data_IF_452528171335
#
_entry.id   IF_452528171335
#
_cell.length_a   1.000
_cell.length_b   1.000
_cell.length_c   1.000
_cell.angle_alpha   90.00
_cell.angle_beta   90.00
_cell.angle_gamma   90.00
#
_symmetry.space_group_name_H-M   'P 1'
#
loop_
_entity.id
_entity.type
_entity.pdbx_description
1 polymer ?
#
# COMPACT_ATOMS: atom_id res chain seq x y z
N UNK A 1 -12.68 -12.88 -20.94
CA UNK A 1 -13.61 -13.40 -20.58
C UNK A 1 -14.97 -13.49 -20.47
N UNK A 2 -15.71 -12.38 -20.56
CA UNK A 2 -16.63 -12.06 -20.54
C UNK A 2 -17.49 -12.07 -19.18
N UNK A 3 -16.42 -11.71 -18.43
CA UNK A 3 -16.85 -11.13 -16.64
C UNK A 3 -17.24 -10.08 -16.27
N UNK A 4 -17.98 -9.75 -15.53
CA UNK A 4 -18.51 -8.42 -14.44
C UNK A 4 -17.57 -8.62 -12.99
N UNK A 5 -16.79 -7.28 -12.95
CA UNK A 5 -16.45 -7.51 -11.40
C UNK A 5 -17.32 -5.85 -10.96
N UNK A 6 -17.45 -5.94 -9.92
CA UNK A 6 -18.12 -4.42 -9.13
C UNK A 6 -17.16 -4.18 -8.15
N UNK A 7 -16.77 -3.19 -8.13
CA UNK A 7 -16.20 -2.51 -7.06
C UNK A 7 -16.44 -1.56 -5.95
N UNK A 8 -16.49 -1.61 -5.28
CA UNK A 8 -16.99 -0.36 -3.94
C UNK A 8 -15.85 0.35 -3.44
N UNK A 9 -15.66 1.64 -4.11
CA UNK A 9 -14.65 2.36 -3.78
C UNK A 9 -13.15 2.72 -4.90
N UNK A 10 -13.38 3.79 -5.56
CA UNK A 10 -12.47 4.37 -6.45
C UNK A 10 -11.49 4.75 -5.90
N UNK A 11 -11.09 4.42 -4.28
CA UNK A 11 -9.81 4.78 -3.91
C UNK A 11 -7.85 3.91 -4.81
N UNK A 12 -6.76 3.99 -4.56
CA UNK A 12 -5.86 3.52 -5.29
C UNK A 12 -6.46 1.40 -4.90
N UNK A 13 -6.62 1.26 -3.95
CA UNK A 13 -6.80 -0.21 -4.01
C UNK A 13 -7.62 -0.55 -5.62
N UNK A 14 -9.03 -0.52 -4.84
CA UNK A 14 -10.27 -0.40 -6.26
C UNK A 14 -9.54 -0.22 -7.57
N UNK A 15 -9.23 1.24 -8.09
CA UNK A 15 -8.24 1.37 -8.98
C UNK A 15 -7.40 0.29 -9.66
N UNK A 16 -6.66 -0.18 -9.15
CA UNK A 16 -5.44 -0.90 -9.02
C UNK A 16 -6.45 -2.82 -9.90
N UNK A 17 -7.01 -2.58 -8.54
CA UNK A 17 -7.72 -4.20 -8.91
C UNK A 17 -8.52 -4.40 -10.62
N UNK A 18 -9.40 -3.11 -10.56
CA UNK A 18 -10.13 -2.45 -12.01
C UNK A 18 -9.12 -2.61 -12.79
N UNK A 19 -7.74 -2.09 -12.94
CA UNK A 19 -6.85 -1.98 -13.63
C UNK A 19 -6.34 -3.36 -14.08
N UNK A 20 -5.86 -3.79 -13.42
CA UNK A 20 -5.37 -5.60 -13.66
C UNK A 20 -6.72 -6.42 -14.24
N UNK A 21 -7.90 -6.04 -13.86
CA UNK A 21 -9.36 -6.99 -14.26
C UNK A 21 -9.20 -6.45 -15.99
N UNK A 22 -9.19 -5.49 -15.73
CA UNK A 22 -9.52 -4.62 -17.29
C UNK A 22 -8.77 -4.94 -18.42
N UNK A 23 -7.17 -5.13 -18.14
CA UNK A 23 -5.78 -5.89 -19.04
C UNK A 23 -6.15 -7.03 -19.18
N UNK A 24 -6.87 -7.97 -18.24
CA UNK A 24 -7.33 -8.97 -18.57
C UNK A 24 -8.83 -9.64 -19.28
N UNK A 25 -9.17 -8.56 -19.40
CA UNK A 25 -10.30 -8.10 -20.39
C UNK A 25 -12.08 -8.70 -19.52
N UNK A 26 -11.44 -8.22 -18.22
CA UNK A 26 -12.47 -8.26 -17.89
C UNK A 26 -13.95 -6.90 -17.49
N UNK A 27 -14.88 -6.93 -17.53
CA UNK A 27 -15.15 -5.42 -17.32
C UNK A 27 -15.25 -5.26 -15.90
N UNK A 28 -14.77 -4.02 -15.74
CA UNK A 28 -14.37 -3.47 -13.99
C UNK A 28 -15.23 -2.30 -14.05
N UNK A 29 -16.76 -2.18 -12.87
CA UNK A 29 -17.12 -1.05 -12.65
C UNK A 29 -17.05 -0.85 -11.66
N UNK A 30 -16.59 0.37 -11.29
CA UNK A 30 -16.27 1.02 -10.00
C UNK A 30 -17.40 1.73 -9.54
N UNK A 31 -18.02 1.69 -8.15
CA UNK A 31 -18.74 2.46 -7.91
C UNK A 31 -18.34 3.28 -6.80
N UNK A 32 -18.25 4.71 -7.09
CA UNK A 32 -17.77 5.42 -5.78
C UNK A 32 -18.59 6.74 -5.64
N UNK A 33 -18.50 6.58 -3.92
CA UNK A 33 -19.53 7.34 -2.99
C UNK A 33 -19.14 9.58 -3.65
N UNK A 34 -18.09 9.49 -3.73
CA UNK A 34 -17.62 11.08 -4.29
C UNK A 34 -17.62 11.42 -5.70
N UNK A 35 -17.82 12.48 -6.07
CA UNK A 35 -17.43 13.08 -7.35
C UNK A 35 -16.46 12.75 -8.17
N UNK A 36 -15.85 12.01 -7.92
CA UNK A 36 -14.01 11.80 -8.45
C UNK A 36 -13.09 10.80 -7.38
N UNK A 37 -12.61 9.53 -8.90
CA UNK A 37 -11.67 8.46 -8.14
C UNK A 37 -10.41 9.60 -7.55
N UNK A 38 -9.37 8.52 -6.47
CA UNK A 38 -8.69 8.74 -6.09
C UNK A 38 -9.04 8.33 -4.56
N UNK A 39 -9.92 8.33 -3.94
CA UNK A 39 -10.04 7.72 -2.62
C UNK A 39 -9.16 9.15 -1.84
N UNK A 40 -8.71 8.86 -0.41
CA UNK A 40 -7.64 10.00 0.25
C UNK A 40 -6.57 10.09 -0.85
N UNK A 41 -5.82 9.31 -1.69
CA UNK A 41 -4.82 10.06 -2.49
C UNK A 41 -5.38 12.14 -3.36
N UNK A 42 -6.56 11.42 -4.00
CA UNK A 42 -7.24 12.59 -4.59
C UNK A 42 -7.74 13.73 -3.54
N UNK A 43 -8.24 12.97 -2.45
CA UNK A 43 -9.15 13.81 -1.58
C UNK A 43 -8.83 14.65 -0.62
N UNK A 44 -7.56 14.54 -0.07
CA UNK A 44 -6.64 14.91 1.54
C UNK A 44 -4.87 15.11 0.95
N UNK A 45 -4.54 14.50 0.40
CA UNK A 45 -2.86 14.72 0.03
C UNK A 45 -3.04 16.16 -0.80
N UNK A 46 -2.04 17.04 -0.07
CA UNK A 46 -1.47 18.44 -0.86
C UNK A 46 -1.09 17.63 -1.99
N UNK A 47 -1.10 19.06 -2.82
CA UNK A 47 -0.76 18.76 -4.07
C UNK A 47 0.50 19.18 -4.66
N UNK A 48 1.56 19.65 -3.47
CA UNK A 48 2.77 19.98 -3.81
C UNK A 48 3.45 18.65 -3.48
N UNK A 49 2.08 17.48 -2.67
CA UNK A 49 2.99 16.48 -2.64
C UNK A 49 2.70 15.11 -3.91
N UNK A 50 1.57 15.80 -4.23
CA UNK A 50 1.06 14.71 -5.35
C UNK A 50 0.66 15.82 -6.64
N UNK A 51 1.43 16.13 -7.62
CA UNK A 51 1.36 17.25 -8.61
C UNK A 51 -0.26 17.51 -9.21
N UNK A 52 -1.27 18.18 -9.13
CA UNK A 52 -2.55 18.06 -9.86
C UNK A 52 -2.53 17.85 -11.34
N UNK A 53 -1.37 18.43 -12.22
CA UNK A 53 -1.69 17.94 -13.78
C UNK A 53 -0.52 16.56 -13.56
N UNK A 54 0.15 15.58 -13.35
CA UNK A 54 0.37 14.36 -12.86
C UNK A 54 -1.07 13.52 -12.86
N UNK A 55 -1.68 13.90 -11.79
CA UNK A 55 -2.52 13.70 -10.98
C UNK A 55 -4.21 13.21 -11.92
N UNK A 56 -4.23 14.39 -12.65
CA UNK A 56 -5.31 14.86 -13.61
C UNK A 56 -5.09 13.40 -14.63
N UNK A 57 -3.75 13.84 -15.31
CA UNK A 57 -3.08 12.95 -16.50
C UNK A 57 -3.09 11.52 -16.87
N UNK A 58 -3.06 11.31 -15.00
CA UNK A 58 -2.88 9.75 -14.58
C UNK A 58 -4.42 8.98 -14.16
N UNK A 59 -5.34 10.07 -13.92
CA UNK A 59 -6.79 9.60 -13.78
C UNK A 59 -7.50 9.45 -15.41
N UNK A 60 -6.97 10.76 -15.86
CA UNK A 60 -7.42 10.54 -17.35
C UNK A 60 -7.02 9.47 -18.57
N UNK A 61 -6.07 8.55 -18.06
CA UNK A 61 -5.13 7.81 -18.57
C UNK A 61 -5.74 6.29 -17.77
N UNK A 62 -5.98 6.55 -16.98
CA UNK A 62 -7.35 5.27 -16.02
C UNK A 62 -8.73 5.21 -16.76
N UNK A 63 -8.99 6.15 -16.90
CA UNK A 63 -10.58 6.39 -17.32
C UNK A 63 -10.52 5.65 -18.59
N UNK A 64 -9.57 5.94 -19.91
CA UNK A 64 -9.15 5.72 -21.24
C UNK A 64 -9.19 4.31 -21.15
N UNK A 65 -9.36 3.29 -20.34
CA UNK A 65 -8.91 2.06 -20.74
C UNK A 65 -10.08 1.35 -20.82
N UNK A 66 -10.01 0.99 -21.82
CA UNK A 66 -10.87 -0.49 -22.25
C UNK A 66 -11.38 -1.09 -21.06
N UNK A 67 -12.66 -1.30 -20.56
CA UNK A 67 -13.35 -2.36 -19.82
C UNK A 67 -13.55 -1.53 -18.50
N UNK A 68 -12.80 -0.21 -18.36
CA UNK A 68 -13.22 0.22 -16.77
C UNK A 68 -14.30 0.93 -16.76
N UNK A 69 -15.44 1.31 -16.19
CA UNK A 69 -16.51 2.17 -15.77
C UNK A 69 -16.95 2.27 -14.79
N UNK A 70 -16.87 3.89 -14.57
CA UNK A 70 -16.66 4.40 -13.02
C UNK A 70 -18.43 4.96 -12.97
N UNK A 71 -19.14 5.03 -11.97
CA UNK A 71 -19.99 5.64 -11.82
C UNK A 71 -20.02 6.35 -10.35
N UNK A 72 -19.91 7.68 -10.61
CA UNK A 72 -20.01 8.42 -9.32
C UNK A 72 -21.39 8.44 -8.67
N UNK A 73 -21.07 9.25 -7.04
CA UNK A 73 -22.30 9.63 -6.49
C UNK A 73 -23.12 8.52 -5.82
N UNK A 74 -22.22 7.11 -5.57
CA UNK A 74 -22.87 6.13 -5.25
C UNK A 74 -22.78 5.86 -3.54
N UNK A 75 -23.87 5.97 -3.17
CA UNK A 75 -24.16 5.50 -1.76
C UNK A 75 -24.28 4.14 -1.52
N UNK A 76 -23.50 3.58 -0.98
CA UNK A 76 -23.81 2.37 -0.31
C UNK A 76 -24.84 1.57 0.41
N UNK A 77 -25.66 1.04 0.20
CA UNK A 77 -26.69 0.48 0.73
C UNK A 77 -26.94 -0.96 1.09
N UNK A 78 -27.60 -1.58 1.65
CA UNK A 78 -27.34 -3.52 1.74
C UNK A 78 -28.48 -3.90 0.42
N UNK A 79 -29.26 -2.94 -0.08
CA UNK A 79 -30.04 -3.54 -1.06
C UNK A 79 -29.32 -2.87 -1.81
N UNK A 80 -28.62 -1.71 -2.72
CA UNK A 80 -27.82 -1.67 -3.35
C UNK A 80 -26.76 -2.77 -3.64
N UNK A 81 -25.89 -2.90 -2.46
CA UNK A 81 -24.50 -4.19 -2.51
C UNK A 81 -25.35 -5.71 -2.86
N UNK A 82 -26.50 -5.92 -2.45
CA UNK A 82 -27.61 -7.43 -2.51
C UNK A 82 -27.44 -7.30 -4.40
N UNK A 83 -27.75 -6.30 -4.90
CA UNK A 83 -28.32 -5.80 -5.98
C UNK A 83 -27.18 -6.08 -6.95
N UNK A 84 -25.71 -5.79 -6.64
CA UNK A 84 -24.37 -5.57 -7.78
C UNK A 84 -23.96 -7.09 -6.89
N UNK A 85 -24.08 -8.01 -6.32
CA UNK A 85 -23.86 -9.32 -5.94
C UNK A 85 -24.53 -10.26 -6.99
N UNK A 86 -25.62 -9.76 -7.46
CA UNK A 86 -26.62 -10.52 -8.19
C UNK A 86 -26.07 -10.51 -9.65
N UNK A 87 -25.78 -8.85 -10.04
CA UNK A 87 -26.01 -8.46 -11.41
C UNK A 87 -24.22 -9.17 -12.01
N UNK A 88 -23.11 -8.80 -10.51
CA UNK A 88 -21.65 -9.34 -11.59
C UNK A 88 -21.46 -10.79 -10.76
N UNK A 89 -20.20 -10.80 -11.37
CA UNK A 89 -19.48 -11.98 -10.98
C UNK A 89 -19.01 -11.94 -9.48
N UNK A 90 -18.29 -11.17 -9.71
CA UNK A 90 -17.75 -10.86 -8.42
C UNK A 90 -17.49 -9.35 -7.60
N UNK A 91 -17.59 -9.04 -6.44
CA UNK A 91 -17.62 -8.06 -6.11
C UNK A 91 -16.30 -7.80 -5.16
N UNK A 92 -15.87 -6.32 -5.52
CA UNK A 92 -14.38 -5.80 -4.50
C UNK A 92 -15.01 -4.84 -3.39
N UNK A 93 -14.78 -4.71 -2.78
CA UNK A 93 -14.81 -3.79 -1.26
C UNK A 93 -13.72 -3.16 -1.41
N UNK A 94 -13.60 -1.82 -1.44
CA UNK A 94 -12.00 -1.20 -1.37
C UNK A 94 -12.47 0.40 -1.20
N UNK A 95 -14.00 0.85 -0.27
CA UNK A 95 -14.68 1.44 0.26
C UNK A 95 -12.82 2.73 1.36
N UNK A 96 -12.10 1.80 1.82
CA UNK A 96 -11.14 2.34 2.52
C UNK A 96 -11.72 2.62 3.95
N UNK A 97 -10.88 3.84 4.68
CA UNK A 97 -11.44 4.45 5.72
C UNK A 97 -11.59 5.38 5.87
N UNK A 98 -13.64 5.79 5.82
CA UNK A 98 -13.90 6.79 5.59
C UNK A 98 -14.84 7.61 7.25
N UNK A 99 -15.15 7.12 8.08
CA UNK A 99 -15.37 7.53 9.27
C UNK A 99 -14.46 7.86 10.46
N UNK A 100 -14.56 8.97 10.98
CA UNK A 100 -13.40 9.28 12.01
C UNK A 100 -13.91 8.72 12.96
N UNK A 101 -12.75 8.19 14.00
CA UNK A 101 -12.79 7.68 15.34
C UNK A 101 -13.35 9.25 15.89
N UNK A 102 -14.14 8.64 17.05
CA UNK A 102 -14.70 9.93 17.76
C UNK A 102 -14.25 9.65 19.49
N UNK A 103 -13.74 10.05 20.41
CA UNK A 103 -13.88 10.12 21.48
C UNK A 103 -14.81 10.76 22.21
N UNK A 104 -15.32 9.90 22.78
CA UNK A 104 -16.52 10.66 23.87
C UNK A 104 -16.25 12.09 25.30
N UNK A 105 -15.98 12.69 24.82
CA UNK A 105 -15.40 13.94 25.97
C UNK A 105 -16.34 14.91 26.00
N UNK A 106 -16.25 15.99 26.84
CA UNK A 106 -17.02 17.02 26.55
C UNK A 106 -16.63 17.97 25.98
N UNK A 107 -17.23 18.52 25.03
CA UNK A 107 -17.39 19.02 23.82
C UNK A 107 -16.51 18.60 22.85
N UNK A 108 -16.75 17.10 22.43
CA UNK A 108 -15.97 16.79 21.63
C UNK A 108 -16.87 16.58 20.16
N UNK A 109 -17.88 17.79 20.02
CA UNK A 109 -18.55 17.99 18.82
C UNK A 109 -18.44 18.88 17.95
N UNK A 110 -17.66 19.70 19.21
CA UNK A 110 -16.72 21.48 18.75
C UNK A 110 -15.35 21.30 17.47
N UNK A 111 -15.47 19.11 17.77
CA UNK A 111 -14.04 19.25 17.19
C UNK A 111 -14.01 19.15 15.77
N UNK A 112 -13.22 19.33 15.10
CA UNK A 112 -13.65 19.21 13.63
C UNK A 112 -12.37 18.07 13.04
N UNK A 113 -12.93 16.32 12.50
CA UNK A 113 -12.35 15.80 11.76
C UNK A 113 -11.60 15.78 11.03
N UNK A 114 -9.85 14.81 11.32
CA UNK A 114 -8.48 15.78 10.38
C UNK A 114 -9.22 15.09 8.71
N UNK A 115 -10.06 14.37 8.46
CA UNK A 115 -10.19 13.78 7.45
C UNK A 115 -11.20 14.95 6.62
N UNK A 116 -11.99 15.99 7.32
CA UNK A 116 -12.78 16.89 6.70
C UNK A 116 -12.39 17.74 6.69
N UNK A 117 -11.34 18.11 7.52
CA UNK A 117 -10.98 19.37 7.55
C UNK A 117 -9.41 19.61 6.45
N UNK A 118 -8.78 18.37 5.79
CA UNK A 118 -7.89 18.30 4.70
C UNK A 118 -8.92 18.42 3.51
N UNK A 119 -10.07 17.44 3.82
CA UNK A 119 -10.33 17.80 2.53
C UNK A 119 -11.05 19.31 2.16
N UNK A 120 -11.42 19.79 2.79
CA UNK A 120 -11.97 21.28 2.48
C UNK A 120 -11.15 21.95 2.45
N UNK A 121 -9.53 21.81 2.89
CA UNK A 121 -8.29 22.51 2.63
C UNK A 121 -7.69 22.60 0.84
N UNK A 122 -8.21 21.29 1.02
CA UNK A 122 -7.61 21.04 -0.89
C UNK A 122 -9.23 21.56 -1.56
N UNK A 123 -10.34 22.06 -1.56
CA UNK A 123 -11.57 22.62 -1.92
C UNK A 123 -11.47 23.91 -2.44
N UNK A 124 -12.53 24.14 -4.03
CA UNK A 124 -12.15 25.78 -3.78
C UNK A 124 -12.93 26.04 -2.98
N UNK A 125 -13.34 25.90 -1.47
CA UNK A 125 -13.94 26.69 -0.50
C UNK A 125 -13.13 26.33 0.83
N UNK A 126 -12.29 26.63 1.00
CA UNK A 126 -11.37 25.82 2.32
C UNK A 126 -12.26 26.51 3.70
N UNK A 127 -11.87 25.41 4.41
CA UNK A 127 -12.36 25.75 6.04
C UNK A 127 -11.67 26.46 6.22
N UNK A 128 -12.07 27.94 7.38
CA UNK A 128 -11.60 28.98 8.10
C UNK A 128 -10.72 28.55 9.51
N UNK A 129 -9.45 28.62 9.80
CA UNK A 129 -9.02 28.27 10.90
C UNK A 129 -8.51 29.39 11.73
N UNK A 130 -8.51 29.20 12.92
CA UNK A 130 -8.00 30.04 14.34
C UNK A 130 -6.85 30.50 14.06
N UNK A 131 -6.42 31.32 14.71
CA UNK A 131 -4.94 32.12 14.77
C UNK A 131 -4.07 31.11 15.62
N UNK A 132 -4.73 30.22 16.97
CA UNK A 132 -4.54 29.04 17.48
C UNK A 132 -4.72 27.85 17.17
N UNK A 133 -4.20 27.04 16.76
CA UNK A 133 -4.83 25.85 16.15
C UNK A 133 -4.34 24.36 17.13
N UNK A 134 -5.02 23.62 17.40
CA UNK A 134 -4.68 22.14 18.05
C UNK A 134 -5.21 21.23 17.66
N UNK A 135 -4.09 20.26 17.49
CA UNK A 135 -4.40 19.18 16.91
C UNK A 135 -4.28 17.51 17.89
N UNK A 136 -5.26 17.27 18.06
CA UNK A 136 -4.70 15.81 18.83
C UNK A 136 -5.15 14.71 18.10
N UNK A 137 -3.71 14.25 18.11
CA UNK A 137 -2.72 13.42 17.55
C UNK A 137 -1.30 14.03 16.64
N UNK A 138 -0.56 13.36 17.22
CA UNK A 138 0.85 13.76 16.57
C UNK A 138 1.35 12.54 15.02
N UNK A 139 0.41 12.12 14.72
CA UNK A 139 1.00 11.20 13.49
C UNK A 139 1.11 11.80 12.30
N UNK A 140 1.91 11.10 11.20
CA UNK A 140 2.14 11.80 9.81
C UNK A 140 0.77 13.00 9.20
N UNK A 141 -0.27 12.62 9.66
CA UNK A 141 -1.85 12.76 8.80
C UNK A 141 -1.91 13.97 10.28
N UNK A 142 -1.27 14.37 11.44
CA UNK A 142 -1.48 15.40 12.02
C UNK A 142 -0.78 16.68 11.78
N UNK A 143 0.58 16.44 11.30
CA UNK A 143 1.69 16.87 10.32
C UNK A 143 1.20 17.72 9.22
N UNK A 144 0.19 16.58 8.08
CA UNK A 144 -0.74 17.56 7.10
C UNK A 144 -1.05 18.43 7.72
N UNK A 145 -2.12 17.98 8.56
CA UNK A 145 -3.11 19.34 9.01
C UNK A 145 -2.29 20.58 9.25
N UNK A 146 -1.33 20.24 9.94
CA UNK A 146 -0.24 21.45 10.66
C UNK A 146 -0.03 22.22 9.45
N UNK A 147 0.26 21.31 8.50
CA UNK A 147 1.00 22.01 7.86
C UNK A 147 -0.37 23.25 6.65
N UNK A 148 -1.80 22.70 6.29
CA UNK A 148 -2.71 23.63 5.68
C UNK A 148 -3.44 24.81 7.27
N UNK A 149 -3.44 24.04 8.47
CA UNK A 149 -3.82 24.70 8.97
C UNK A 149 -2.61 26.23 8.60
N UNK A 150 -1.69 26.07 9.17
CA UNK A 150 -0.42 26.95 8.91
C UNK A 150 -0.87 28.04 7.12
N UNK A 151 -0.88 27.14 6.05
CA UNK A 151 -1.61 27.49 4.75
C UNK A 151 -2.55 28.54 4.74
N UNK A 152 -3.72 27.94 5.81
CA UNK A 152 -5.15 28.65 6.09
C UNK A 152 -4.78 29.96 6.86
N UNK A 153 -3.68 30.31 7.28
CA UNK A 153 -3.32 32.00 8.24
C UNK A 153 -3.86 31.14 9.61
N UNK A 154 -3.12 29.72 10.27
CA UNK A 154 -2.76 29.93 11.81
C UNK A 154 -1.55 30.64 12.06
N UNK A 155 -1.24 30.73 13.43
CA UNK A 155 0.01 31.25 13.28
C UNK A 155 0.67 30.43 14.52
N UNK A 156 -0.21 29.63 15.43
CA UNK A 156 0.28 28.97 16.28
C UNK A 156 -0.48 27.43 16.25
N UNK A 157 0.72 26.66 15.98
CA UNK A 157 -0.35 24.87 15.91
C UNK A 157 0.22 24.25 17.29
N UNK A 158 -0.53 23.55 17.70
CA UNK A 158 0.36 22.32 18.95
C UNK A 158 -0.13 20.96 18.60
N UNK A 159 0.32 20.24 18.60
CA UNK A 159 -0.03 19.00 18.08
C UNK A 159 0.15 18.42 19.65
N UNK A 160 -0.93 17.62 19.93
CA UNK A 160 -0.85 17.17 21.27
C UNK A 160 -0.81 15.70 21.15
N UNK A 161 -0.37 14.78 22.14
CA UNK A 161 -0.18 13.16 21.88
C UNK A 161 -0.38 12.66 23.29
N UNK A 162 -1.35 11.23 23.39
CA UNK A 162 -1.20 10.86 24.86
C UNK A 162 0.45 9.90 24.93
N UNK A 163 1.11 9.78 23.89
CA UNK A 163 2.21 9.10 24.09
C UNK A 163 3.13 9.82 22.99
N UNK A 164 4.57 9.79 22.73
CA UNK A 164 5.53 9.83 22.36
C UNK A 164 5.20 10.06 20.22
N UNK A 165 5.30 11.22 20.04
CA UNK A 165 4.73 11.43 18.49
C UNK A 165 5.41 10.24 17.73
N UNK A 166 4.58 9.92 16.54
CA UNK A 166 4.85 9.03 16.05
C UNK A 166 5.20 9.54 14.72
N UNK A 167 4.62 10.66 14.77
CA UNK A 167 5.36 11.30 13.10
C UNK A 167 6.56 11.48 12.74
N UNK A 168 7.19 10.57 11.47
CA UNK A 168 8.54 10.72 11.21
C UNK A 168 8.65 11.50 9.85
N UNK A 169 9.82 11.61 9.41
CA UNK A 169 10.29 11.37 7.94
C UNK A 169 10.36 13.12 7.71
N UNK A 170 9.45 13.28 6.47
CA UNK A 170 9.50 14.53 5.73
C UNK A 170 8.15 15.28 6.62
N UNK A 171 6.98 14.45 6.89
CA UNK A 171 6.08 15.52 7.10
C UNK A 171 6.05 15.62 8.58
N UNK A 172 6.92 15.11 9.62
CA UNK A 172 7.38 15.86 10.76
C UNK A 172 8.24 17.21 10.10
N UNK A 173 9.32 17.21 9.47
CA UNK A 173 10.68 18.19 9.40
C UNK A 173 9.74 19.35 8.91
N UNK A 174 8.57 18.85 7.77
CA UNK A 174 7.62 20.26 6.96
C UNK A 174 7.02 21.07 7.81
N UNK A 175 6.23 20.15 9.06
CA UNK A 175 5.73 20.80 10.60
C UNK A 175 6.57 21.58 11.32
N UNK A 176 7.43 21.18 11.58
CA UNK A 176 8.53 21.65 12.67
C UNK A 176 9.19 23.05 11.56
N UNK A 177 8.93 23.14 10.73
CA UNK A 177 10.12 23.70 9.93
C UNK A 177 9.33 25.35 9.85
N UNK A 178 7.47 25.21 9.93
CA UNK A 178 6.50 25.95 9.70
C UNK A 178 6.29 26.35 11.40
N UNK A 179 6.96 25.74 12.09
CA UNK A 179 6.98 25.99 13.78
C UNK A 179 6.03 25.17 14.34
N UNK A 180 5.22 24.37 14.35
CA UNK A 180 4.60 23.69 14.82
C UNK A 180 5.39 23.16 16.24
N UNK A 181 4.51 23.09 17.28
CA UNK A 181 4.86 22.37 18.72
C UNK A 181 4.36 20.91 18.75
N UNK A 182 5.67 20.61 19.23
CA UNK A 182 4.36 18.96 19.55
C UNK A 182 4.77 18.98 21.34
N UNK A 183 3.31 18.63 22.06
CA UNK A 183 3.13 18.04 23.62
C UNK A 183 3.00 17.02 23.69
N UNK A 184 3.64 15.96 24.75
CA UNK A 184 3.05 14.72 24.90
C UNK A 184 3.86 14.55 26.64
N UNK A 185 3.47 13.75 27.11
CA UNK A 185 2.02 13.20 27.40
C UNK A 185 0.83 14.47 27.72
N UNK A 186 -0.04 14.36 26.85
CA UNK A 186 -1.73 15.32 26.68
C UNK A 186 -2.56 14.34 26.26
N UNK A 187 -3.51 13.99 27.59
CA UNK A 187 -4.99 13.50 27.46
C UNK A 187 -5.87 14.47 27.91
N UNK A 188 -6.75 14.62 26.70
CA UNK A 188 -7.80 15.36 26.52
C UNK A 188 -8.88 14.86 27.27
N UNK A 189 -8.87 15.80 28.42
CA UNK A 189 -10.37 15.95 29.63
C UNK A 189 -11.40 16.68 28.43
N UNK A 190 -11.52 17.37 28.14
CA UNK A 190 -12.67 18.85 27.39
C UNK A 190 -12.09 19.75 26.16
N UNK A 191 -13.01 20.01 25.43
CA UNK A 191 -12.94 21.41 24.44
C UNK A 191 -13.94 22.10 24.79
N UNK A 192 -13.09 23.70 25.15
CA UNK A 192 -14.19 24.56 25.46
C UNK A 192 -14.25 25.42 24.16
N UNK A 193 -14.99 26.83 24.15
CA UNK A 193 -14.42 27.97 23.65
C UNK A 193 -13.13 28.96 23.32
N UNK A 194 -12.29 28.69 23.92
CA UNK A 194 -11.03 29.03 25.05
C UNK A 194 -10.35 28.01 24.09
N UNK A 195 -10.45 26.29 24.35
CA UNK A 195 -9.17 25.67 23.57
C UNK A 195 -9.61 24.30 24.00
N UNK A 196 -8.37 23.52 23.92
CA UNK A 196 -8.12 22.32 24.75
C UNK A 196 -7.87 22.31 26.52
N UNK A 197 -8.54 21.53 27.11
CA UNK A 197 -8.10 21.53 28.37
C UNK A 197 -7.97 20.14 28.83
N UNK A 198 -6.50 19.49 29.15
CA UNK A 198 -6.01 18.57 29.24
C UNK A 198 -6.13 17.77 30.92
N UNK A 199 -5.71 16.59 31.04
CA UNK A 199 -6.40 15.78 32.21
C UNK A 199 -5.91 16.34 33.38
N UNK A 200 -4.64 16.86 33.80
CA UNK A 200 -4.25 17.49 34.55
C UNK A 200 -4.78 19.09 34.80
N UNK A 201 -6.13 20.07 33.56
CA UNK A 201 -6.66 21.16 34.08
C UNK A 201 -6.01 22.08 33.24
N UNK A 202 -4.85 21.78 32.53
CA UNK A 202 -4.18 23.16 31.89
C UNK A 202 -4.68 23.12 30.39
N UNK A 203 -5.07 24.42 30.41
CA UNK A 203 -5.68 25.11 29.00
C UNK A 203 -4.65 25.38 28.08
N UNK A 204 -4.69 24.65 26.77
CA UNK A 204 -3.95 25.01 25.69
C UNK A 204 -5.09 25.38 24.56
N UNK A 205 -4.43 27.15 24.56
CA UNK A 205 -5.21 28.05 23.99
C UNK A 205 -5.87 27.63 22.78
N UNK A 206 -7.00 27.65 21.94
CA UNK A 206 -7.24 27.39 20.86
C UNK A 206 -8.43 27.71 20.01
N UNK A 207 -8.38 28.32 18.99
CA UNK A 207 -10.21 28.96 18.33
C UNK A 207 -10.33 27.89 17.13
N UNK A 208 -9.49 26.53 16.96
CA UNK A 208 -9.64 25.98 15.89
C UNK A 208 -9.49 24.64 16.99
N UNK A 209 -9.82 23.31 16.82
CA UNK A 209 -9.40 22.23 17.36
C UNK A 209 -9.84 21.09 16.64
N UNK A 210 -8.79 20.39 16.14
CA UNK A 210 -8.84 19.24 14.81
C UNK A 210 -8.43 17.76 15.72
N UNK A 211 -8.99 16.72 15.41
CA UNK A 211 -8.75 15.72 15.81
C UNK A 211 -8.30 14.78 14.83
N UNK A 212 -7.10 13.34 15.29
CA UNK A 212 -6.63 13.30 13.79
C UNK A 212 -6.00 11.93 14.81
N UNK A 213 -7.02 10.99 15.05
CA UNK A 213 -6.85 9.65 15.53
C UNK A 213 -6.97 8.30 14.74
N UNK A 214 -6.78 8.57 13.59
CA UNK A 214 -7.22 7.95 12.73
C UNK A 214 -8.61 7.55 12.22
N UNK A 215 -9.32 7.26 11.19
CA UNK A 215 -10.42 6.48 10.54
C UNK A 215 -10.35 5.10 10.66
N UNK A 216 -11.91 4.61 10.82
CA UNK A 216 -11.89 3.69 10.45
C UNK A 216 -13.02 3.00 8.97
N UNK A 217 -13.20 1.56 8.71
CA UNK A 217 -14.06 1.52 7.62
C UNK A 217 -15.57 1.36 7.95
N UNK A 218 -16.58 2.40 6.79
CA UNK A 218 -18.08 2.02 7.12
C UNK A 218 -18.56 0.73 6.62
N UNK A 219 -18.88 0.15 7.54
CA UNK A 219 -19.16 -1.58 7.24
C UNK A 219 -20.54 -1.70 7.17
N UNK A 220 -21.41 -0.69 7.39
CA UNK A 220 -23.23 -1.00 7.69
C UNK A 220 -23.80 -2.04 6.15
N UNK A 221 -23.08 -1.49 5.31
CA UNK A 221 -23.23 -2.08 3.80
C UNK A 221 -23.93 -3.51 3.52
N UNK A 222 -22.73 -4.30 4.25
CA UNK A 222 -22.03 -5.40 4.13
C UNK A 222 -23.49 -7.09 4.10
N UNK A 223 -23.33 -7.75 3.96
CA UNK A 223 -24.24 -8.75 4.08
C UNK A 223 -23.26 -9.49 5.23
N UNK A 224 -24.26 -10.43 6.03
CA UNK A 224 -24.07 -11.33 7.27
C UNK A 224 -23.06 -12.29 7.02
N UNK A 225 -22.99 -12.36 5.47
CA UNK A 225 -21.69 -13.66 5.00
C UNK A 225 -20.85 -13.32 4.86
N UNK A 226 -19.88 -11.71 5.43
CA UNK A 226 -18.91 -11.58 5.46
C UNK A 226 -18.32 -11.36 6.85
N UNK A 227 -17.56 -12.13 7.14
CA UNK A 227 -16.66 -12.02 8.59
C UNK A 227 -15.96 -10.78 8.26
N UNK A 228 -16.56 -9.95 9.95
CA UNK A 228 -15.64 -8.98 10.30
C UNK A 228 -15.11 -9.00 11.81
N UNK A 229 -14.06 -8.51 11.68
CA UNK A 229 -12.73 -8.41 12.95
C UNK A 229 -12.80 -7.37 13.66
N UNK A 230 -12.86 -7.41 15.12
CA UNK A 230 -12.93 -6.18 16.07
C UNK A 230 -11.70 -5.67 16.08
N UNK A 231 -11.25 -5.12 15.98
CA UNK A 231 -9.64 -4.11 16.67
C UNK A 231 -9.90 -2.86 16.98
N UNK A 232 -9.31 -2.98 18.09
CA UNK A 232 -9.53 -1.44 18.91
C UNK A 232 -10.86 -0.29 18.69
N UNK A 233 -12.04 -1.33 18.96
CA UNK A 233 -13.67 -0.64 18.83
C UNK A 233 -14.09 -0.44 17.67
N UNK A 234 -13.34 -0.89 16.61
CA UNK A 234 -13.77 -0.83 15.46
C UNK A 234 -13.34 -2.07 14.17
N UNK A 235 -14.91 -2.25 13.95
CA UNK A 235 -14.72 -3.24 12.39
C UNK A 235 -13.66 -3.17 11.14
N UNK A 236 -13.22 -4.24 10.73
CA UNK A 236 -12.62 -4.59 9.74
C UNK A 236 -12.75 -5.76 9.07
N UNK A 237 -12.86 -5.91 8.13
CA UNK A 237 -13.09 -6.91 6.69
C UNK A 237 -11.85 -8.41 7.19
N UNK A 238 -12.46 -9.23 7.73
CA UNK A 238 -11.43 -10.42 7.48
C UNK A 238 -11.05 -10.80 5.88
N UNK A 239 -10.02 -10.77 5.87
CA UNK A 239 -9.45 -11.25 4.51
C UNK A 239 -8.65 -12.60 4.75
N UNK A 240 -8.21 -13.75 3.85
CA UNK A 240 -6.94 -14.21 3.56
C UNK A 240 -6.00 -13.18 2.42
N UNK A 241 -4.73 -13.81 2.35
CA UNK A 241 -3.85 -12.95 1.38
C UNK A 241 -4.41 -12.89 0.49
N UNK A 242 -4.87 -12.94 -0.33
CA UNK A 242 -5.44 -12.54 -1.38
C UNK A 242 -6.45 -11.50 -1.43
N UNK A 243 -7.03 -11.20 -0.26
CA UNK A 243 -7.94 -10.27 -0.30
C UNK A 243 -9.59 -11.09 -0.30
N UNK A 244 -9.28 -12.22 -0.62
CA UNK A 244 -10.91 -12.90 -0.66
C UNK A 244 -11.78 -13.05 0.76
N UNK A 245 -12.78 -13.07 1.37
CA UNK A 245 -13.63 -13.19 2.36
C UNK A 245 -14.10 -14.27 3.06
N UNK A 246 -15.03 -14.23 3.56
CA UNK A 246 -15.48 -15.54 4.02
C UNK A 246 -16.71 -16.00 3.22
N UNK A 247 -17.32 -15.02 2.24
CA UNK A 247 -17.75 -15.26 1.25
C UNK A 247 -17.35 -15.54 -0.58
N UNK A 248 -17.31 -16.71 -0.93
CA UNK A 248 -16.55 -16.29 -2.27
C UNK A 248 -16.70 -15.57 -3.44
N UNK A 249 -17.71 -15.00 -3.06
CA UNK A 249 -18.29 -13.40 -4.19
C UNK A 249 -17.62 -12.13 -3.95
N UNK A 250 -17.06 -12.69 -2.91
CA UNK A 250 -16.78 -11.15 -2.19
C UNK A 250 -15.34 -11.15 -1.52
N UNK A 251 -14.37 -10.26 -2.24
CA UNK A 251 -13.43 -9.65 -1.68
C UNK A 251 -13.20 -8.05 -1.38
N UNK A 252 -12.31 -8.03 -0.47
CA UNK A 252 -12.25 -6.79 0.17
C UNK A 252 -10.51 -6.34 0.03
N UNK A 253 -10.33 -5.03 -0.11
CA UNK A 253 -9.20 -4.52 -0.28
C UNK A 253 -8.54 -2.73 0.08
N UNK A 254 -6.85 -3.10 0.48
CA UNK A 254 -6.78 -1.83 1.07
C UNK A 254 -6.89 -1.70 2.44
N UNK A 255 -7.51 -0.23 2.92
CA UNK A 255 -7.63 0.54 4.54
C UNK A 255 -8.53 -0.40 4.58
N UNK A 256 -9.78 -0.81 3.96
CA UNK A 256 -10.99 -1.35 4.73
C UNK A 256 -10.65 -2.84 5.25
N UNK A 257 -10.00 -3.33 5.06
CA UNK A 257 -9.07 -4.98 5.81
C UNK A 257 -8.10 -4.60 6.75
N UNK A 258 -7.08 -3.38 6.78
CA UNK A 258 -6.18 -2.80 7.98
C UNK A 258 -5.28 -1.67 7.06
N UNK A 259 -5.17 -0.75 7.88
CA UNK A 259 -4.29 0.17 7.51
C UNK A 259 -3.22 -0.04 7.00
N UNK A 260 -2.69 0.16 6.29
CA UNK A 260 -1.21 0.62 5.35
C UNK A 260 -0.81 1.89 4.74
N UNK A 261 0.28 2.00 3.71
CA UNK A 261 0.11 2.66 2.78
C UNK A 261 -0.05 2.60 1.55
N UNK A 262 -0.35 3.65 0.45
CA UNK A 262 -0.59 3.35 -0.48
C UNK A 262 0.45 2.41 -1.48
N UNK A 263 1.26 2.25 -1.51
CA UNK A 263 1.68 0.91 -2.24
C UNK A 263 1.15 -0.48 -1.82
N UNK A 264 0.92 -0.49 -0.50
CA UNK A 264 0.15 -1.73 0.45
C UNK A 264 -1.01 -1.60 -0.64
N UNK A 265 -2.11 -0.87 -0.65
CA UNK A 265 -3.25 -0.77 -1.50
C UNK A 265 -3.60 -1.30 -2.61
N UNK A 266 -1.90 -0.37 -3.29
CA UNK A 266 -2.40 -1.21 -4.47
C UNK A 266 -1.41 -2.65 -5.31
N UNK A 267 -0.59 -2.77 -3.75
CA UNK A 267 -0.32 -4.36 -4.33
C UNK A 267 -1.53 -4.87 -3.59
N UNK A 268 -2.09 -4.67 -2.90
CA UNK A 268 -3.50 -5.90 -2.54
C UNK A 268 -4.69 -5.72 -3.85
N UNK A 269 -4.54 -4.80 -4.23
CA UNK A 269 -5.76 -4.61 -5.81
C UNK A 269 -5.05 -5.65 -6.50
N UNK A 270 -3.65 -5.85 -6.74
CA UNK A 270 -3.17 -6.19 -8.29
C UNK A 270 -3.42 -7.74 -7.57
N UNK A 271 -2.77 -7.88 -6.49
CA UNK A 271 -2.95 -9.30 -5.64
C UNK A 271 -4.61 -10.06 -5.75
N UNK A 272 -5.46 -9.77 -5.54
CA UNK A 272 -7.20 -9.70 -5.65
C UNK A 272 -7.44 -10.08 -6.79
N UNK A 273 -7.18 -9.06 -7.88
CA UNK A 273 -7.44 -9.22 -9.17
C UNK A 273 -7.24 -10.62 -9.71
N UNK A 274 -5.81 -10.56 -9.46
CA UNK A 274 -4.72 -12.23 -9.85
C UNK A 274 -5.53 -13.13 -9.50
N UNK A 275 -6.01 -13.16 -8.20
CA UNK A 275 -6.59 -14.12 -7.88
C UNK A 275 -7.96 -14.48 -7.71
N UNK A 276 -9.31 -13.43 -8.08
CA UNK A 276 -10.33 -13.86 -9.16
C UNK A 276 -10.08 -14.20 -10.34
N UNK A 277 -9.21 -13.89 -11.09
CA UNK A 277 -8.36 -14.01 -12.75
C UNK A 277 -8.49 -15.71 -12.30
N UNK A 278 -7.44 -15.99 -11.73
CA UNK A 278 -7.41 -17.45 -11.68
C UNK A 278 -8.86 -18.14 -10.48
N UNK A 279 -9.46 -17.86 -10.19
CA UNK A 279 -10.74 -18.35 -9.81
C UNK A 279 -11.63 -18.51 -11.51
N UNK A 280 -11.88 -17.46 -11.92
CA UNK A 280 -12.35 -17.47 -13.19
C UNK A 280 -12.17 -18.14 -14.01
N UNK A 281 -10.73 -18.73 -13.98
CA UNK A 281 -10.19 -20.01 -15.09
C UNK A 281 -10.46 -21.41 -13.99
N UNK A 282 -10.90 -21.26 -12.90
CA UNK A 282 -10.74 -22.53 -11.92
C UNK A 282 -9.22 -23.01 -11.72
N UNK A 283 -8.52 -22.00 -11.62
CA UNK A 283 -7.42 -22.10 -11.24
C UNK A 283 -7.11 -21.89 -9.91
N UNK A 284 -6.03 -22.53 -9.24
CA UNK A 284 -5.62 -22.13 -7.79
C UNK A 284 -4.78 -20.66 -7.93
N UNK A 285 -4.67 -19.86 -6.73
CA UNK A 285 -3.92 -18.33 -6.67
C UNK A 285 -2.63 -18.64 -6.25
N UNK A 286 -1.64 -18.48 -6.53
CA UNK A 286 -0.63 -18.50 -5.80
C UNK A 286 0.45 -17.12 -5.51
N UNK A 287 0.42 -16.90 -4.39
CA UNK A 287 1.49 -15.91 -4.22
C UNK A 287 2.85 -15.59 -5.09
N UNK A 288 3.22 -14.70 -5.53
CA UNK A 288 4.37 -14.06 -5.65
C UNK A 288 4.92 -14.33 -4.34
N UNK A 289 5.21 -15.45 -4.15
CA UNK A 289 6.69 -15.54 -3.20
C UNK A 289 7.86 -15.32 -3.89
N UNK A 290 8.72 -14.34 -3.49
CA UNK A 290 10.11 -14.38 -3.31
C UNK A 290 10.48 -15.97 -3.15
N UNK A 291 11.46 -16.86 -3.78
CA UNK A 291 11.91 -17.67 -3.72
C UNK A 291 12.83 -17.93 -2.80
N UNK A 292 13.22 -17.72 -1.64
CA UNK A 292 14.48 -17.59 -0.73
C UNK A 292 15.44 -17.83 -1.40
N UNK A 293 16.57 -17.62 -1.83
CA UNK A 293 17.84 -18.53 -2.59
C UNK A 293 18.54 -18.88 -1.28
N UNK A 294 18.26 -20.59 -0.74
CA UNK A 294 18.72 -21.37 -0.17
C UNK A 294 20.50 -20.68 0.01
N UNK A 295 20.77 -20.90 1.41
CA UNK A 295 22.41 -20.50 1.76
C UNK A 295 23.07 -21.82 1.28
N UNK A 296 22.62 -22.77 0.67
CA UNK A 296 23.24 -23.68 0.14
C UNK A 296 23.69 -23.47 -1.79
N UNK A 297 22.91 -22.43 -1.77
CA UNK A 297 22.98 -21.90 -3.58
C UNK A 297 23.99 -20.86 -3.66
N UNK A 298 23.82 -20.35 -2.44
CA UNK A 298 25.28 -19.15 -2.49
C UNK A 298 26.68 -19.48 -2.35
N UNK A 299 27.19 -19.34 -3.60
CA UNK A 299 28.92 -19.81 -4.02
C UNK A 299 29.53 -17.91 -3.47
N UNK A 300 30.47 -18.54 -2.24
CA UNK A 300 31.51 -17.19 -1.91
C UNK A 300 32.99 -17.82 -2.77
N UNK A 301 32.95 -18.92 -3.41
CA UNK A 301 34.12 -18.88 -4.12
C UNK A 301 35.03 -17.69 -5.20
N UNK A 302 34.14 -16.54 -5.04
CA UNK A 302 34.60 -15.44 -6.01
C UNK A 302 34.16 -14.24 -5.00
N UNK A 303 33.51 -14.63 -3.56
CA UNK A 303 33.67 -13.27 -2.90
C UNK A 303 34.92 -13.77 -1.74
N UNK A 304 35.35 -12.16 -2.17
CA UNK A 304 36.69 -11.69 -1.18
C UNK A 304 35.82 -11.50 -0.04
N UNK A 305 36.47 -12.36 1.39
CA UNK A 305 35.15 -11.87 2.43
C UNK A 305 35.97 -11.02 3.96
N UNK A 306 37.13 -10.16 2.72
CA UNK A 306 37.87 -9.00 3.29
C UNK A 306 36.91 -7.66 3.01
N UNK A 307 36.91 -7.06 3.67
CA UNK A 307 35.90 -5.52 3.77
C UNK A 307 37.09 -5.09 3.00
N UNK A 308 36.58 -4.38 1.67
CA UNK A 308 37.52 -3.33 1.10
C UNK A 308 37.96 -2.06 1.76
N UNK A 309 39.02 -1.93 1.77
CA UNK A 309 39.40 -0.86 3.19
C UNK A 309 38.62 0.56 2.93
N UNK A 310 37.75 0.92 4.00
CA UNK A 310 37.05 2.40 3.90
C UNK A 310 35.64 2.29 2.79
N UNK A 311 35.04 0.71 2.89
CA UNK A 311 33.89 0.78 2.63
C UNK A 311 32.79 1.15 3.77
N UNK A 312 31.70 1.37 3.39
CA UNK A 312 30.67 1.64 3.91
C UNK A 312 29.43 0.26 4.30
N UNK A 313 29.22 0.13 5.48
CA UNK A 313 27.90 -0.90 5.42
C UNK A 313 26.54 -1.15 4.16
N UNK A 314 26.71 0.36 3.46
CA UNK A 314 25.97 -0.11 2.38
C UNK A 314 26.72 -0.72 1.23
N UNK A 315 28.01 0.20 0.96
CA UNK A 315 29.03 -0.65 0.15
C UNK A 315 28.60 -2.30 0.19
N UNK A 316 29.33 -2.66 1.72
CA UNK A 316 29.68 -4.13 1.68
C UNK A 316 28.12 -4.98 1.42
N UNK A 317 27.19 -4.53 1.46
CA UNK A 317 25.93 -5.32 1.66
C UNK A 317 25.54 -4.74 -0.10
N UNK A 318 26.07 -4.30 -1.17
CA UNK A 318 26.06 -4.45 -2.65
C UNK A 318 26.78 -5.32 -3.20
N UNK A 319 28.05 -5.84 -2.42
CA UNK A 319 29.06 -6.52 -2.97
C UNK A 319 27.96 -8.40 -3.01
N UNK A 320 28.27 -8.78 -4.54
CA UNK A 320 28.36 -9.42 -5.29
C UNK A 320 28.64 -10.84 -4.07
N UNK A 321 27.94 -11.90 -3.48
CA UNK A 321 27.74 -12.77 -3.29
C UNK A 321 27.27 -14.06 -3.77
N UNK A 322 27.48 -14.60 -4.51
CA UNK A 322 27.04 -14.68 -5.73
C UNK A 322 25.99 -15.92 -5.49
N UNK A 323 24.45 -15.75 -6.32
CA UNK A 323 23.20 -16.57 -5.25
C UNK A 323 23.11 -17.55 -6.65
N UNK A 324 23.70 -18.31 -7.10
CA UNK A 324 23.65 -19.30 -7.38
C UNK A 324 22.63 -19.06 -9.04
N UNK A 325 22.34 -18.04 -9.79
CA UNK A 325 22.01 -17.53 -11.13
C UNK A 325 22.81 -17.63 -12.24
N UNK A 326 22.72 -18.13 -13.36
CA UNK A 326 23.56 -18.43 -14.05
C UNK A 326 23.80 -16.99 -15.49
N UNK A 327 24.74 -16.51 -15.65
CA UNK A 327 24.59 -15.19 -15.95
C UNK A 327 25.26 -15.76 -17.55
N UNK A 328 24.91 -16.48 -17.95
CA UNK A 328 25.41 -16.70 -19.61
C UNK A 328 26.79 -16.69 -20.26
N UNK A 329 28.26 -17.18 -19.66
CA UNK A 329 29.27 -16.13 -19.78
C UNK A 329 30.08 -17.07 -20.98
N UNK A 330 29.17 -17.95 -21.22
CA UNK A 330 29.89 -19.37 -21.98
C UNK A 330 31.26 -20.28 -21.58
N UNK A 331 31.59 -20.04 -20.13
CA UNK A 331 33.09 -20.32 -19.93
C UNK A 331 33.04 -21.91 -19.40
N UNK A 332 31.63 -22.13 -18.94
CA UNK A 332 32.24 -23.69 -18.73
C UNK A 332 32.03 -24.37 -20.38
N UNK A 333 31.51 -24.08 -21.18
CA UNK A 333 31.08 -24.42 -22.73
C UNK A 333 32.57 -25.09 -23.11
N UNK A 334 33.65 -23.51 -23.18
CA UNK A 334 34.67 -22.95 -23.52
C UNK A 334 35.71 -23.67 -22.93
N UNK A 335 35.45 -24.04 -21.63
CA UNK A 335 36.54 -25.10 -20.62
C UNK A 335 36.31 -26.27 -20.82
N UNK A 336 35.66 -26.77 -21.52
CA UNK A 336 35.46 -28.17 -21.22
C UNK A 336 35.73 -29.36 -21.89
N UNK A 337 37.25 -30.13 -21.75
CA UNK A 337 38.09 -30.75 -22.81
C UNK A 337 37.59 -31.67 -23.80
N UNK A 338 35.67 -32.32 -23.65
CA UNK A 338 35.34 -33.09 -23.91
C UNK A 338 34.01 -32.84 -24.93
N UNK A 339 33.65 -31.76 -24.91
CA UNK A 339 32.81 -30.40 -25.42
C UNK A 339 31.40 -31.29 -24.76
N UNK A 340 31.52 -31.74 -23.36
CA UNK A 340 30.29 -32.67 -23.04
C UNK A 340 29.57 -31.38 -22.45
N UNK A 341 29.83 -29.91 -22.57
CA UNK A 341 29.12 -28.98 -21.65
C UNK A 341 28.12 -27.99 -22.82
N UNK A 342 26.99 -27.86 -23.00
CA UNK A 342 26.69 -27.25 -24.44
C UNK A 342 25.59 -26.09 -23.90
N UNK A 343 25.44 -24.98 -24.16
CA UNK A 343 23.94 -24.01 -24.32
C UNK A 343 22.79 -24.53 -25.44
N UNK A 344 21.45 -24.36 -24.34
CA UNK A 344 20.21 -24.48 -25.31
C UNK A 344 19.49 -23.28 -24.99
N UNK A 345 19.01 -22.96 -26.12
CA UNK A 345 17.74 -22.16 -25.92
C UNK A 345 17.11 -22.34 -25.55
N UNK A 346 15.98 -21.62 -24.80
CA UNK A 346 14.96 -21.97 -24.68
C UNK A 346 14.01 -21.04 -25.34
N UNK A 347 12.46 -20.79 -25.03
CA UNK A 347 11.63 -19.76 -25.83
C UNK A 347 11.91 -18.36 -25.75
N UNK A 348 11.87 -17.43 -26.10
CA UNK A 348 12.25 -16.18 -25.74
C UNK A 348 13.34 -15.70 -25.48
N UNK A 349 13.51 -15.24 -24.67
CA UNK A 349 15.26 -14.71 -24.13
C UNK A 349 16.30 -16.10 -22.91
N UNK A 350 15.17 -17.18 -22.76
CA UNK A 350 15.60 -18.06 -21.74
C UNK A 350 16.39 -19.34 -22.27
N UNK A 351 17.55 -19.56 -21.53
CA UNK A 351 18.50 -20.58 -22.00
C UNK A 351 18.63 -21.54 -20.86
N UNK A 352 19.34 -22.40 -20.98
CA UNK A 352 19.97 -23.71 -20.09
C UNK A 352 21.04 -24.05 -20.44
N UNK A 353 22.55 -24.90 -19.49
CA UNK A 353 23.36 -25.46 -20.17
C UNK A 353 22.77 -26.73 -19.76
N UNK A 354 23.42 -27.72 -20.29
CA UNK A 354 23.92 -29.51 -20.13
C UNK A 354 24.83 -30.21 -20.57
N UNK A 355 24.89 -30.78 -19.77
CA UNK A 355 26.19 -31.71 -19.38
C UNK A 355 25.61 -33.19 -20.36
N UNK A 356 26.34 -33.34 -21.07
CA UNK A 356 26.21 -34.86 -21.97
C UNK A 356 27.19 -35.96 -21.60
N UNK A 357 26.20 -37.11 -20.21
CA UNK A 357 26.55 -37.78 -19.81
C UNK A 357 27.50 -38.99 -20.39
N UNK A 358 27.42 -39.01 -21.63
CA UNK A 358 28.22 -39.91 -22.43
C UNK A 358 29.75 -39.03 -23.05
N UNK A 359 29.73 -37.84 -22.78
CA UNK A 359 31.39 -37.36 -22.82
C UNK A 359 31.48 -36.81 -21.69
N UNK A 360 30.70 -37.19 -20.71
CA UNK A 360 31.52 -36.47 -19.12
C UNK A 360 32.17 -37.00 -18.71
N UNK A 361 33.54 -36.94 -18.53
CA UNK A 361 34.78 -37.70 -17.83
C UNK A 361 34.95 -37.10 -16.60
N UNK A 362 34.02 -36.16 -15.81
CA UNK A 362 33.80 -36.25 -14.65
C UNK A 362 35.17 -35.30 -13.89
N UNK A 363 35.76 -34.71 -15.35
CA UNK A 363 37.19 -33.88 -14.80
C UNK A 363 37.24 -32.48 -13.77
N UNK A 364 36.09 -32.28 -13.65
CA UNK A 364 35.57 -31.10 -12.79
C UNK A 364 35.64 -29.38 -13.02
N UNK A 365 36.75 -29.21 -14.41
CA UNK A 365 36.27 -27.61 -14.60
C UNK A 365 35.92 -27.09 -14.75
N UNK A 366 34.09 -27.83 -15.19
CA UNK A 366 33.25 -26.77 -15.80
C UNK A 366 32.54 -26.25 -13.86
N UNK A 367 33.02 -26.64 -12.67
CA UNK A 367 32.90 -26.61 -11.55
C UNK A 367 33.57 -25.76 -10.95
N UNK A 368 34.57 -25.82 -11.69
CA UNK A 368 35.83 -25.41 -10.76
C UNK A 368 35.36 -23.42 -11.75
N UNK A 369 35.57 -23.14 -12.84
CA UNK A 369 35.77 -22.46 -13.69
C UNK A 369 34.13 -21.23 -13.41
N UNK A 370 33.01 -22.22 -13.18
CA UNK A 370 31.94 -21.69 -12.88
C UNK A 370 31.94 -20.26 -11.63
N UNK A 371 31.77 -18.87 -12.72
CA UNK A 371 31.52 -18.02 -11.45
C UNK A 371 30.42 -17.65 -10.83
N UNK A 372 29.25 -18.61 -10.76
CA UNK A 372 28.06 -18.46 -10.53
C UNK A 372 27.49 -19.75 -9.73
N UNK A 373 28.19 -20.83 -9.73
CA UNK A 373 28.22 -22.21 -9.22
C UNK A 373 27.23 -23.24 -9.86
N UNK A 374 27.12 -22.76 -10.46
CA UNK A 374 25.98 -23.47 -11.40
C UNK A 374 25.94 -24.88 -11.81
N UNK A 375 27.74 -25.73 -11.81
CA UNK A 375 28.05 -26.67 -11.78
C UNK A 375 28.11 -27.36 -10.34
N UNK A 376 27.79 -28.46 -10.16
CA UNK A 376 28.39 -29.20 -9.30
C UNK A 376 28.77 -30.62 -9.75
N UNK A 377 30.22 -31.28 -9.03
CA UNK A 377 30.57 -32.27 -8.93
C UNK A 377 29.62 -33.25 -8.04
N UNK A 378 29.08 -34.33 -8.44
CA UNK A 378 28.38 -35.40 -7.93
C UNK A 378 29.23 -36.06 -7.61
N UNK A 379 30.02 -36.34 -5.99
CA UNK A 379 30.83 -37.98 -5.86
C UNK A 379 29.96 -38.77 -5.96
N UNK A 380 30.60 -39.75 -6.30
CA UNK A 380 29.95 -41.47 -6.33
C UNK A 380 29.86 -42.00 -4.94
#
# INVERSE_FOLDING_TARGET
LGKKVAIIGGGPAGMNAAWQLAKAGVEAHIFERDQQLGGKLGQVIPWERLPKAIWDAEIQRFLSMPNIKATFNVNMTKDKFAELKKQYDHVIVAVGTHQPRTIPFPGHEQVVPALDFLKSAKSAKPMKVGKQVVIIGAGNVGCDVACEAYRLGAQEVTLVDIQKPLAFGKEKAAAEALGAKFQWPVQTKEVTAEGLIDAAGQLIPAQTVIISIGDVPALKFLPDTVEVITVGGAGWIKCNAAGLTSDPKISAVGDVERPGLATNALGAGKKTAEAILAGFKGEEWKDFGQQLIPHASLTAAHYNPEPCAGSSEAAEAERCMSCGTCRDCHLCETICPTQAISRQNLEGKDYRYVSDPDKCIACGFCSDTCPCGIWVMRPF
#
